data_IF_286388061545
#
_entry.id   IF_286388061545
#
_cell.length_a   1.000
_cell.length_b   1.000
_cell.length_c   1.000
_cell.angle_alpha   90.00
_cell.angle_beta   90.00
_cell.angle_gamma   90.00
#
_symmetry.space_group_name_H-M   'P 1'
#
loop_
_entity.id
_entity.type
_entity.pdbx_description
1 polymer ?
#
# COMPACT_ATOMS: atom_id res chain seq x y z
N UNK A 1 55.32 -34.36 -18.90
CA UNK A 1 54.99 -32.96 -19.48
C UNK A 1 54.21 -32.31 -18.49
N UNK A 2 54.75 -31.59 -17.55
CA UNK A 2 54.22 -31.49 -16.14
C UNK A 2 54.83 -30.13 -15.65
N UNK A 3 55.43 -29.22 -16.44
CA UNK A 3 56.47 -28.10 -16.12
C UNK A 3 55.39 -27.07 -16.56
N UNK A 4 54.72 -26.87 -17.59
CA UNK A 4 54.30 -25.67 -17.96
C UNK A 4 53.17 -25.39 -17.45
N UNK A 5 51.86 -26.19 -16.96
CA UNK A 5 50.88 -26.00 -16.29
C UNK A 5 50.75 -25.03 -14.84
N UNK A 6 52.08 -25.03 -14.28
CA UNK A 6 52.42 -24.52 -12.45
C UNK A 6 52.83 -22.80 -12.65
N UNK A 7 53.26 -22.72 -13.90
CA UNK A 7 53.50 -21.15 -13.89
C UNK A 7 52.53 -20.33 -14.65
N UNK A 8 52.00 -21.02 -15.48
CA UNK A 8 50.45 -20.19 -15.84
C UNK A 8 49.32 -20.22 -14.84
N UNK A 9 49.26 -20.62 -13.99
CA UNK A 9 48.42 -20.25 -12.50
C UNK A 9 49.15 -19.54 -11.91
N UNK A 10 50.41 -19.28 -11.60
CA UNK A 10 50.72 -18.80 -10.84
C UNK A 10 50.77 -17.02 -11.33
N UNK A 11 51.21 -16.71 -12.44
CA UNK A 11 51.03 -15.88 -13.39
C UNK A 11 49.54 -14.86 -13.61
N UNK A 12 48.29 -16.30 -13.44
CA UNK A 12 46.87 -15.68 -13.14
C UNK A 12 46.80 -15.10 -11.63
N UNK A 13 47.39 -15.93 -10.50
CA UNK A 13 46.89 -15.34 -9.22
C UNK A 13 47.28 -13.94 -9.18
N UNK A 14 48.97 -13.46 -9.62
CA UNK A 14 49.47 -12.70 -9.64
C UNK A 14 48.55 -11.33 -10.42
N UNK A 15 48.45 -11.50 -11.65
CA UNK A 15 47.23 -10.50 -12.53
C UNK A 15 46.43 -10.17 -11.30
N UNK A 16 45.65 -11.03 -11.14
CA UNK A 16 44.41 -10.73 -10.19
C UNK A 16 44.53 -9.97 -8.84
N UNK A 17 45.98 -10.49 -8.13
CA UNK A 17 46.21 -9.80 -7.06
C UNK A 17 46.62 -8.24 -7.31
N UNK A 18 47.36 -7.66 -8.85
CA UNK A 18 47.69 -6.68 -9.06
C UNK A 18 46.37 -5.87 -9.45
N UNK A 19 45.47 -6.35 -10.03
CA UNK A 19 43.96 -5.98 -10.27
C UNK A 19 42.99 -5.15 -9.09
N UNK A 20 43.16 -6.41 -8.00
CA UNK A 20 42.45 -5.82 -6.54
C UNK A 20 43.63 -4.94 -6.17
N UNK A 21 44.73 -4.78 -6.10
CA UNK A 21 45.26 -3.64 -5.85
C UNK A 21 45.44 -2.47 -6.17
N UNK A 22 45.37 -2.31 -7.74
CA UNK A 22 44.47 -0.93 -8.58
C UNK A 22 43.42 -0.79 -8.07
N UNK A 23 42.43 -1.71 -7.91
CA UNK A 23 41.14 -1.14 -7.36
C UNK A 23 40.91 -0.40 -5.77
N UNK A 24 41.47 -0.72 -5.31
CA UNK A 24 41.97 -0.48 -3.87
C UNK A 24 42.58 0.76 -3.81
N UNK A 25 43.84 1.34 -4.89
CA UNK A 25 44.34 2.23 -5.05
C UNK A 25 43.26 3.49 -5.62
N UNK A 26 42.96 3.14 -6.30
CA UNK A 26 41.46 3.75 -7.20
C UNK A 26 40.41 4.16 -6.45
N UNK A 27 40.38 3.30 -5.50
CA UNK A 27 38.90 3.91 -4.52
C UNK A 27 39.76 4.44 -3.15
N UNK A 28 40.97 4.39 -2.99
CA UNK A 28 41.21 5.54 -1.75
C UNK A 28 41.50 6.91 -2.95
N UNK A 29 42.38 7.17 -3.99
CA UNK A 29 42.18 8.11 -4.60
C UNK A 29 40.90 9.23 -4.98
N UNK A 30 39.31 8.19 -4.98
CA UNK A 30 38.21 8.70 -4.92
C UNK A 30 37.99 9.36 -3.69
N UNK A 31 38.61 8.90 -2.72
CA UNK A 31 37.88 9.41 -1.29
C UNK A 31 38.56 10.07 -0.95
N UNK A 32 40.03 10.40 -1.58
CA UNK A 32 40.71 11.79 -1.10
C UNK A 32 40.03 12.99 -2.38
N UNK A 33 39.49 12.87 -3.37
CA UNK A 33 38.91 13.95 -4.36
C UNK A 33 37.46 13.87 -3.47
N UNK A 34 37.07 13.40 -2.88
CA UNK A 34 35.66 13.12 -1.92
C UNK A 34 36.15 14.59 -0.51
N UNK A 35 37.26 13.95 0.34
CA UNK A 35 37.59 14.81 1.27
C UNK A 35 37.62 16.17 0.47
N UNK A 36 38.80 16.27 -0.63
CA UNK A 36 39.08 17.62 -1.01
C UNK A 36 37.93 18.40 -1.42
N UNK A 37 36.85 17.90 -2.22
CA UNK A 37 35.52 18.65 -2.52
C UNK A 37 34.91 19.19 -1.42
N UNK A 38 34.92 18.29 -0.15
CA UNK A 38 33.77 18.83 0.80
C UNK A 38 34.45 19.87 1.70
N UNK A 39 36.29 19.70 1.97
CA UNK A 39 36.91 21.05 2.31
C UNK A 39 37.13 22.45 1.20
N UNK A 40 36.86 22.08 0.20
CA UNK A 40 36.87 23.21 -0.79
C UNK A 40 35.00 24.01 -0.69
N UNK A 41 34.37 22.99 -0.21
CA UNK A 41 32.94 23.69 0.16
C UNK A 41 32.58 24.34 0.98
N UNK A 42 33.96 24.51 1.98
CA UNK A 42 33.79 25.15 3.64
C UNK A 42 34.08 26.82 3.46
N UNK A 43 34.54 27.36 2.11
CA UNK A 43 34.62 28.57 1.80
C UNK A 43 33.80 30.12 1.52
N UNK A 44 32.95 29.89 1.71
CA UNK A 44 31.45 30.52 2.02
C UNK A 44 31.61 31.23 2.99
N UNK A 45 31.37 33.24 3.34
CA UNK A 45 31.90 33.85 4.40
C UNK A 45 30.43 33.33 5.09
N UNK A 46 30.89 33.33 6.47
CA UNK A 46 29.65 33.08 7.61
C UNK A 46 29.13 34.63 7.28
N UNK A 47 27.45 34.97 6.93
CA UNK A 47 26.88 36.11 6.81
C UNK A 47 26.25 36.11 8.49
N UNK A 48 26.67 37.50 8.85
CA UNK A 48 26.47 38.15 9.74
C UNK A 48 25.57 37.56 11.05
N UNK A 49 26.10 37.84 12.25
CA UNK A 49 25.84 38.02 13.57
C UNK A 49 24.96 38.92 13.18
N UNK A 50 22.95 39.13 14.05
CA UNK A 50 22.71 40.18 13.76
C UNK A 50 22.73 41.31 15.36
N UNK A 51 23.70 40.96 15.96
CA UNK A 51 23.88 41.70 17.00
C UNK A 51 24.77 43.21 16.74
N UNK A 52 25.80 43.01 15.99
CA UNK A 52 26.81 44.38 15.82
C UNK A 52 26.73 45.27 14.94
N UNK A 53 25.35 45.86 15.11
CA UNK A 53 25.53 47.43 13.76
C UNK A 53 24.98 47.90 14.84
N UNK A 54 25.26 49.27 15.96
CA UNK A 54 25.17 50.09 16.29
C UNK A 54 25.70 50.90 17.40
N UNK A 55 26.88 51.26 17.24
CA UNK A 55 27.29 52.30 18.27
C UNK A 55 27.99 53.78 17.48
N UNK A 56 26.82 54.35 17.11
CA UNK A 56 27.19 55.89 17.32
C UNK A 56 25.92 56.42 16.63
N UNK A 57 25.52 56.91 17.83
CA UNK A 57 24.65 58.07 17.86
C UNK A 57 24.05 58.85 19.20
N UNK A 58 25.01 59.64 20.18
CA UNK A 58 24.58 60.28 21.48
C UNK A 58 23.58 61.32 20.89
N UNK A 59 22.00 60.94 21.08
CA UNK A 59 21.37 62.36 21.50
C UNK A 59 20.61 61.90 23.05
N UNK A 60 20.88 62.90 24.20
CA UNK A 60 19.90 63.03 24.78
C UNK A 60 18.89 62.76 25.00
N UNK A 61 18.48 62.05 26.49
CA UNK A 61 16.76 62.06 27.06
C UNK A 61 16.96 63.34 27.50
N UNK A 62 15.67 63.92 26.96
CA UNK A 62 14.60 65.12 27.42
C UNK A 62 13.79 64.34 27.77
N UNK A 63 13.41 64.86 29.16
CA UNK A 63 11.88 63.62 29.76
C UNK A 63 11.08 65.16 29.40
N UNK A 64 10.45 64.84 28.77
CA UNK A 64 8.43 64.78 28.19
C UNK A 64 7.45 63.65 28.85
N UNK A 65 6.69 64.49 29.04
CA UNK A 65 5.30 63.43 29.27
C UNK A 65 4.47 63.30 28.04
N UNK A 66 4.43 61.66 27.95
CA UNK A 66 3.72 61.37 27.07
C UNK A 66 2.62 60.49 27.90
N UNK A 67 1.54 60.89 27.76
CA UNK A 67 0.24 60.77 27.99
C UNK A 67 -0.55 59.08 26.94
N UNK A 68 -0.19 58.51 27.50
CA UNK A 68 -0.59 56.99 26.31
C UNK A 68 -2.41 57.10 26.69
N UNK A 69 -2.94 58.11 25.51
CA UNK A 69 -4.37 57.72 25.36
C UNK A 69 -4.10 57.57 23.94
N UNK A 70 -4.31 55.88 23.64
CA UNK A 70 -4.70 55.83 22.49
C UNK A 70 -5.56 55.95 22.33
N UNK A 71 -6.15 56.65 21.24
CA UNK A 71 -7.92 56.35 20.67
C UNK A 71 -7.85 55.44 19.63
N UNK A 72 -8.75 54.36 20.21
CA UNK A 72 -9.12 53.57 19.24
C UNK A 72 -9.77 54.44 18.05
N UNK A 73 -9.85 54.81 17.15
CA UNK A 73 -10.96 54.71 15.55
C UNK A 73 -11.74 53.54 15.47
N UNK A 74 -12.85 53.41 16.28
CA UNK A 74 -13.77 52.74 16.25
C UNK A 74 -14.91 53.35 15.00
N UNK A 75 -14.79 52.69 14.19
CA UNK A 75 -15.94 53.45 13.42
C UNK A 75 -17.65 53.19 13.78
N UNK A 76 -17.97 54.67 14.26
CA UNK A 76 -19.10 54.99 15.00
C UNK A 76 -20.23 54.81 13.83
N UNK A 77 -20.70 53.29 14.17
CA UNK A 77 -21.73 52.96 13.24
C UNK A 77 -22.64 50.64 13.54
N UNK A 78 -21.36 50.26 13.88
CA UNK A 78 -21.31 49.16 14.03
C UNK A 78 -21.95 48.23 15.51
N UNK A 79 -23.02 48.93 16.29
CA UNK A 79 -23.15 48.42 17.61
C UNK A 79 -24.45 47.51 16.87
N UNK A 80 -24.33 46.38 16.12
CA UNK A 80 -25.41 46.00 15.73
C UNK A 80 -25.31 44.50 15.62
N UNK A 81 -25.04 43.23 15.92
CA UNK A 81 -25.41 42.08 15.95
C UNK A 81 -24.38 41.16 14.94
N UNK A 82 -23.31 41.12 15.49
CA UNK A 82 -22.51 39.89 14.49
C UNK A 82 -22.87 38.47 15.35
N UNK A 83 -24.24 38.30 14.91
CA UNK A 83 -24.63 37.18 14.50
C UNK A 83 -23.93 36.36 13.78
N UNK A 84 -23.03 35.46 13.45
CA UNK A 84 -22.39 34.45 12.82
C UNK A 84 -23.46 34.24 11.61
N UNK A 85 -23.50 34.90 10.71
CA UNK A 85 -24.77 34.21 9.48
C UNK A 85 -24.19 32.97 9.56
N UNK A 86 -24.74 31.84 9.89
CA UNK A 86 -24.70 30.77 9.58
C UNK A 86 -25.27 30.55 8.08
N UNK A 87 -25.78 31.26 7.48
CA UNK A 87 -25.93 30.60 6.28
C UNK A 87 -24.71 30.63 5.14
N UNK A 88 -23.24 31.63 5.39
CA UNK A 88 -22.57 31.53 4.75
C UNK A 88 -21.31 31.03 5.40
N UNK A 89 -21.40 30.01 6.46
CA UNK A 89 -20.19 29.39 6.47
C UNK A 89 -20.31 27.94 5.17
N UNK A 90 -19.16 27.58 4.81
CA UNK A 90 -18.71 26.97 4.42
C UNK A 90 -19.17 25.48 4.48
N UNK A 91 -20.40 25.16 3.47
CA UNK A 91 -21.41 24.01 3.92
C UNK A 91 -20.04 22.70 4.02
N UNK A 92 -19.76 22.38 5.12
CA UNK A 92 -18.83 21.15 5.39
C UNK A 92 -19.26 20.36 4.11
N UNK A 93 -19.07 19.88 3.26
CA UNK A 93 -19.16 18.99 1.47
C UNK A 93 -18.40 17.78 2.75
N UNK A 94 -19.47 16.26 2.43
CA UNK A 94 -19.74 15.38 3.21
C UNK A 94 -18.12 14.62 2.75
N UNK A 95 -17.08 14.25 3.84
CA UNK A 95 -15.79 13.87 2.97
C UNK A 95 -15.97 12.81 2.13
N UNK A 96 -16.73 11.97 2.03
CA UNK A 96 -17.08 11.16 0.81
C UNK A 96 -17.44 11.39 -0.27
N UNK A 97 -18.25 12.84 -0.72
CA UNK A 97 -18.27 13.14 -1.77
C UNK A 97 -17.09 13.98 -2.60
N UNK A 98 -16.10 14.42 -1.43
CA UNK A 98 -15.35 15.20 -2.52
C UNK A 98 -14.33 14.02 -3.10
N UNK A 99 -14.03 12.67 -2.40
CA UNK A 99 -13.43 11.41 -2.93
C UNK A 99 -14.24 11.10 -4.04
N UNK A 100 -15.24 10.98 -4.19
CA UNK A 100 -15.91 11.02 -5.73
C UNK A 100 -15.90 11.37 -6.86
N UNK A 101 -15.48 13.01 -6.43
CA UNK A 101 -15.81 14.05 -7.34
C UNK A 101 -14.46 13.79 -7.83
N UNK A 102 -12.99 13.54 -7.04
CA UNK A 102 -12.10 13.84 -8.12
C UNK A 102 -11.67 12.72 -8.43
N UNK A 103 -12.57 11.08 -8.22
CA UNK A 103 -12.35 9.77 -8.15
C UNK A 103 -12.97 10.19 -10.08
N UNK A 104 -13.99 11.31 -10.33
CA UNK A 104 -14.93 10.75 -11.68
C UNK A 104 -14.08 12.20 -12.03
N UNK A 105 -13.07 12.86 -11.89
CA UNK A 105 -12.65 13.94 -12.55
C UNK A 105 -11.45 13.32 -12.90
N UNK A 106 -10.64 11.93 -12.58
CA UNK A 106 -9.75 11.64 -12.69
C UNK A 106 -10.15 10.57 -14.08
N UNK A 107 -10.07 10.88 -15.39
CA UNK A 107 -10.50 10.21 -16.09
C UNK A 107 -9.67 8.66 -16.42
N UNK A 108 -8.32 8.24 -15.93
CA UNK A 108 -7.92 7.00 -15.92
C UNK A 108 -8.42 6.22 -14.58
N UNK A 109 -8.40 6.69 -13.34
CA UNK A 109 -9.52 6.06 -12.67
C UNK A 109 -10.85 5.54 -12.60
N UNK A 110 -11.31 6.55 -13.52
CA UNK A 110 -12.68 6.33 -14.21
C UNK A 110 -12.95 5.43 -15.16
N UNK A 111 -12.03 5.16 -15.80
CA UNK A 111 -11.95 4.18 -16.76
C UNK A 111 -11.64 2.75 -16.11
N UNK A 112 -10.61 2.68 -15.21
CA UNK A 112 -10.29 1.79 -14.29
C UNK A 112 -11.45 1.01 -13.76
N UNK A 113 -12.00 1.94 -12.93
CA UNK A 113 -13.18 1.58 -11.98
C UNK A 113 -14.08 1.20 -12.91
N UNK A 114 -14.44 1.72 -13.98
CA UNK A 114 -15.59 0.90 -15.20
C UNK A 114 -15.23 -0.51 -15.61
N UNK A 115 -13.67 -0.44 -16.25
CA UNK A 115 -13.46 -1.87 -16.19
C UNK A 115 -13.28 -2.78 -14.95
N UNK A 116 -13.22 -2.68 -14.01
CA UNK A 116 -13.27 -3.20 -13.04
C UNK A 116 -14.30 -3.89 -12.42
N UNK A 117 -15.38 -3.17 -12.48
CA UNK A 117 -16.54 -3.18 -12.49
C UNK A 117 -17.36 -4.45 -13.37
N UNK A 118 -16.73 -4.15 -14.65
CA UNK A 118 -17.39 -4.81 -15.52
C UNK A 118 -17.49 -6.36 -15.58
N UNK A 119 -15.52 -6.24 -15.34
CA UNK A 119 -14.84 -7.88 -15.23
C UNK A 119 -15.43 -8.46 -14.13
N UNK A 120 -15.62 -7.60 -12.60
CA UNK A 120 -16.75 -8.33 -11.31
C UNK A 120 -18.16 -8.19 -12.07
N UNK A 121 -18.80 -8.09 -12.65
CA UNK A 121 -20.12 -8.45 -12.98
C UNK A 121 -20.30 -9.44 -13.91
N UNK A 122 -19.36 -9.50 -14.72
CA UNK A 122 -19.10 -10.26 -15.65
C UNK A 122 -18.87 -11.41 -15.38
N UNK A 123 -17.77 -11.67 -14.85
CA UNK A 123 -17.35 -13.34 -13.74
C UNK A 123 -18.26 -13.54 -12.67
N UNK A 124 -18.69 -12.76 -11.80
CA UNK A 124 -20.25 -12.95 -10.96
C UNK A 124 -20.94 -13.58 -11.67
N UNK A 125 -21.66 -12.92 -12.85
CA UNK A 125 -22.83 -13.06 -13.80
C UNK A 125 -22.85 -14.64 -14.34
N UNK A 126 -21.51 -14.61 -14.70
CA UNK A 126 -21.03 -16.40 -15.79
C UNK A 126 -20.95 -17.49 -14.52
N UNK A 127 -20.12 -17.36 -13.37
CA UNK A 127 -20.53 -18.34 -12.49
C UNK A 127 -21.56 -18.75 -12.30
N UNK A 128 -22.50 -17.64 -11.96
CA UNK A 128 -24.04 -18.51 -11.80
C UNK A 128 -24.89 -19.52 -12.71
N UNK A 129 -24.12 -19.53 -13.91
CA UNK A 129 -24.72 -20.58 -15.08
C UNK A 129 -23.29 -21.25 -15.55
N UNK A 130 -22.04 -21.41 -14.59
CA UNK A 130 -21.35 -22.63 -14.85
C UNK A 130 -21.41 -23.51 -13.80
N UNK A 131 -21.12 -24.71 -13.59
CA UNK A 131 -20.38 -26.05 -12.71
C UNK A 131 -19.52 -25.88 -13.37
N UNK A 132 -18.82 -26.22 -11.78
CA UNK A 132 -17.39 -26.16 -11.66
C UNK A 132 -17.09 -27.47 -11.48
N UNK A 133 -18.10 -28.31 -11.30
CA UNK A 133 -17.47 -29.99 -11.40
C UNK A 133 -17.38 -30.08 -13.44
N UNK A 134 -18.22 -29.50 -14.27
CA UNK A 134 -17.85 -29.67 -15.29
C UNK A 134 -16.53 -29.17 -15.73
N UNK A 135 -16.22 -27.77 -15.49
CA UNK A 135 -14.85 -27.21 -16.10
C UNK A 135 -13.64 -28.08 -15.50
N UNK A 136 -13.66 -28.52 -14.38
CA UNK A 136 -12.23 -29.02 -13.71
C UNK A 136 -12.45 -30.70 -14.11
N UNK A 137 -13.16 -31.25 -14.78
CA UNK A 137 -13.36 -32.84 -15.62
C UNK A 137 -12.10 -32.80 -15.82
N UNK A 138 -11.60 -33.46 -15.88
CA UNK A 138 -10.11 -34.17 -16.89
C UNK A 138 -10.64 -35.03 -17.79
N UNK A 139 -10.60 -33.95 -19.37
CA UNK A 139 -10.73 -35.09 -20.56
C UNK A 139 -9.28 -35.27 -20.99
N UNK A 140 -9.58 -36.47 -20.99
CA UNK A 140 -8.10 -37.39 -21.82
C UNK A 140 -7.79 -37.35 -23.22
N UNK A 141 -9.11 -37.13 -24.02
CA UNK A 141 -8.91 -36.93 -25.25
C UNK A 141 -8.33 -35.54 -26.16
N UNK A 142 -8.50 -34.53 -25.05
CA UNK A 142 -8.49 -32.88 -25.30
C UNK A 142 -7.50 -32.45 -24.43
N UNK A 143 -6.00 -33.47 -24.17
CA UNK A 143 -4.84 -32.86 -23.63
C UNK A 143 -4.29 -32.11 -24.28
N UNK A 144 -3.90 -30.87 -23.61
CA UNK A 144 -3.56 -29.44 -24.29
C UNK A 144 -3.43 -28.85 -25.67
N UNK A 145 -5.15 -29.37 -25.92
CA UNK A 145 -5.66 -28.37 -27.34
C UNK A 145 -5.48 -27.12 -27.13
N UNK A 146 -4.80 -26.57 -28.44
CA UNK A 146 -4.96 -25.01 -28.53
C UNK A 146 -6.21 -24.45 -28.98
N UNK A 147 -6.57 -23.30 -28.78
CA UNK A 147 -8.09 -22.98 -29.44
C UNK A 147 -8.96 -23.25 -30.43
N UNK A 148 -9.44 -23.86 -30.44
CA UNK A 148 -10.54 -24.32 -31.16
C UNK A 148 -12.11 -23.94 -30.91
N UNK A 149 -13.12 -24.64 -31.47
CA UNK A 149 -14.31 -24.20 -31.46
C UNK A 149 -15.43 -25.19 -30.20
N UNK A 150 -14.50 -25.97 -29.87
CA UNK A 150 -15.36 -26.48 -28.74
C UNK A 150 -14.77 -25.87 -27.03
N UNK A 151 -13.40 -25.54 -27.44
CA UNK A 151 -12.51 -24.63 -26.67
C UNK A 151 -11.67 -23.50 -26.69
N UNK A 152 -12.71 -22.69 -26.18
CA UNK A 152 -12.33 -20.98 -26.43
C UNK A 152 -11.22 -20.46 -26.69
N UNK A 153 -10.48 -20.75 -25.40
CA UNK A 153 -9.01 -20.89 -24.85
C UNK A 153 -8.34 -21.62 -24.90
N UNK A 154 -8.50 -23.19 -25.89
CA UNK A 154 -8.10 -24.27 -25.46
C UNK A 154 -7.97 -25.42 -23.89
N UNK A 155 -6.85 -25.87 -23.74
CA UNK A 155 -7.02 -26.67 -22.79
C UNK A 155 -5.90 -27.34 -22.34
N UNK A 156 -5.85 -27.68 -20.90
CA UNK A 156 -4.77 -27.89 -20.05
C UNK A 156 -4.45 -29.33 -20.08
N UNK A 157 -2.98 -29.52 -19.13
CA UNK A 157 -2.44 -30.92 -19.47
C UNK A 157 -3.62 -31.84 -18.93
N UNK A 158 -4.69 -31.45 -18.36
CA UNK A 158 -5.45 -32.44 -17.93
C UNK A 158 -6.87 -32.28 -18.94
N UNK A 159 -6.73 -31.80 -19.65
CA UNK A 159 -7.70 -31.29 -20.94
C UNK A 159 -8.63 -30.63 -20.08
N UNK A 160 -9.10 -29.76 -19.61
CA UNK A 160 -10.07 -28.85 -18.91
C UNK A 160 -9.81 -27.60 -19.81
N UNK A 161 -11.06 -27.36 -19.95
CA UNK A 161 -11.26 -26.00 -20.15
C UNK A 161 -10.72 -24.70 -19.61
N UNK A 162 -9.73 -23.96 -20.36
CA UNK A 162 -8.68 -23.16 -19.76
C UNK A 162 -9.91 -21.76 -19.56
N UNK A 163 -10.95 -21.51 -20.46
CA UNK A 163 -11.92 -20.16 -20.30
C UNK A 163 -12.86 -20.80 -19.15
N UNK A 164 -13.29 -21.76 -18.80
CA UNK A 164 -13.67 -21.75 -17.59
C UNK A 164 -13.28 -21.50 -16.36
N UNK A 165 -12.08 -22.04 -16.63
CA UNK A 165 -11.14 -22.05 -15.36
C UNK A 165 -10.60 -20.83 -15.17
N UNK A 166 -10.62 -19.68 -16.24
CA UNK A 166 -9.82 -18.06 -16.35
C UNK A 166 -10.98 -17.57 -15.24
N UNK A 167 -12.28 -17.86 -15.96
CA UNK A 167 -13.94 -17.14 -15.33
C UNK A 167 -13.97 -17.98 -13.89
N UNK A 168 -13.75 -18.99 -13.36
CA UNK A 168 -14.01 -19.50 -12.39
C UNK A 168 -12.58 -18.80 -11.64
N UNK A 169 -11.44 -18.89 -11.70
CA UNK A 169 -10.19 -18.54 -11.31
C UNK A 169 -10.18 -17.09 -10.69
N UNK A 170 -10.97 -16.24 -12.16
CA UNK A 170 -11.06 -14.60 -11.53
C UNK A 170 -12.04 -14.30 -10.41
N UNK A 171 -13.32 -15.28 -10.01
CA UNK A 171 -14.11 -15.10 -9.35
C UNK A 171 -13.50 -15.18 -7.94
N UNK A 172 -12.92 -16.74 -7.87
CA UNK A 172 -11.79 -16.94 -6.38
C UNK A 172 -11.07 -16.18 -6.01
N UNK A 173 -10.18 -15.60 -6.87
CA UNK A 173 -8.95 -15.11 -6.61
C UNK A 173 -9.53 -13.53 -6.56
N UNK A 174 -10.99 -12.97 -6.81
CA UNK A 174 -11.61 -12.16 -6.33
C UNK A 174 -12.29 -11.65 -4.79
N UNK A 175 -12.75 -13.40 -4.85
CA UNK A 175 -13.10 -13.18 -3.40
C UNK A 175 -12.12 -13.49 -2.57
N UNK A 176 -11.06 -14.21 -2.55
CA UNK A 176 -10.24 -14.20 -1.73
C UNK A 176 -9.44 -12.81 -1.46
N UNK A 177 -9.18 -12.01 -2.46
CA UNK A 177 -8.25 -10.23 -2.17
C UNK A 177 -9.16 -9.35 -1.55
N UNK A 178 -10.47 -9.98 -1.58
CA UNK A 178 -11.26 -9.07 -0.86
C UNK A 178 -12.00 -9.46 0.45
N UNK A 179 -11.87 -10.73 0.74
CA UNK A 179 -12.10 -11.31 2.25
C UNK A 179 -10.71 -11.14 3.07
N UNK A 180 -9.72 -11.54 2.50
CA UNK A 180 -8.49 -11.21 3.30
C UNK A 180 -8.49 -9.83 3.63
N UNK A 181 -9.25 -8.57 2.39
CA UNK A 181 -8.58 -7.02 2.64
C UNK A 181 -9.51 -6.65 3.89
N UNK A 182 -10.63 -7.08 3.42
CA UNK A 182 -11.74 -6.61 5.07
C UNK A 182 -11.63 -7.41 6.34
N UNK A 183 -11.29 -8.47 6.13
CA UNK A 183 -10.83 -9.32 7.37
C UNK A 183 -9.54 -8.81 7.80
N UNK A 184 -8.09 -8.15 7.30
CA UNK A 184 -7.04 -7.61 7.64
C UNK A 184 -7.10 -6.27 7.98
N UNK A 185 -8.00 -4.95 6.99
CA UNK A 185 -7.81 -4.06 7.06
C UNK A 185 -9.12 -4.01 8.12
N UNK A 186 -10.04 -4.33 8.43
CA UNK A 186 -11.04 -4.37 9.45
C UNK A 186 -10.74 -4.38 10.96
N UNK A 187 -9.78 -5.57 10.82
CA UNK A 187 -8.72 -5.61 12.05
C UNK A 187 -7.91 -5.04 12.51
N UNK A 188 -7.04 -4.86 11.43
CA UNK A 188 -5.84 -3.44 11.39
C UNK A 188 -6.53 -1.96 11.99
N UNK A 189 -7.48 -1.72 11.36
CA UNK A 189 -8.34 -0.66 12.02
C UNK A 189 -8.76 -0.81 13.75
N UNK A 190 -9.33 -1.31 14.29
CA UNK A 190 -9.69 -2.16 15.20
C UNK A 190 -8.52 -1.69 16.26
N UNK A 191 -7.45 -2.88 16.06
CA UNK A 191 -6.28 -2.75 16.62
C UNK A 191 -5.48 -1.35 16.74
N UNK A 192 -5.27 -0.67 15.38
CA UNK A 192 -4.18 0.80 15.80
C UNK A 192 -4.96 2.30 16.44
N UNK A 193 -6.29 2.14 15.98
CA UNK A 193 -7.07 2.73 16.83
C UNK A 193 -6.71 2.76 18.15
N UNK A 194 -6.65 1.59 19.00
CA UNK A 194 -7.07 1.50 20.02
C UNK A 194 -5.53 1.95 20.84
N UNK A 195 -4.50 1.41 19.98
CA UNK A 195 -2.86 1.47 20.01
C UNK A 195 -2.54 2.50 20.32
N UNK A 196 -3.15 3.36 19.20
CA UNK A 196 -2.40 4.96 19.17
C UNK A 196 -3.31 5.95 19.80
N UNK A 197 -4.72 5.45 20.08
CA UNK A 197 -5.56 6.49 21.24
C UNK A 197 -5.33 6.26 22.40
N UNK A 198 -4.74 5.21 23.24
CA UNK A 198 -4.62 4.75 24.46
C UNK A 198 -2.97 5.64 24.27
N UNK A 199 -2.17 5.42 23.63
CA UNK A 199 -0.60 4.98 24.07
C UNK A 199 0.03 4.37 25.04
N UNK A 200 1.32 5.00 25.54
CA UNK A 200 2.16 4.46 26.39
C UNK A 200 1.99 3.02 26.58
N UNK A 201 1.93 2.60 27.58
CA UNK A 201 2.17 1.00 27.94
C UNK A 201 1.37 0.26 27.49
N UNK A 202 -0.22 0.86 26.80
CA UNK A 202 -1.00 -0.24 26.22
C UNK A 202 -0.62 -0.21 24.67
N UNK A 203 -0.17 0.85 23.93
CA UNK A 203 0.23 0.64 22.69
C UNK A 203 1.95 -0.30 23.18
N UNK A 204 2.79 0.28 23.64
CA UNK A 204 4.11 -0.84 23.83
C UNK A 204 3.69 -2.47 24.02
N UNK A 205 2.61 -2.38 24.45
CA UNK A 205 1.84 -4.30 24.52
C UNK A 205 1.85 -4.64 23.51
N UNK A 206 0.99 -3.84 22.65
CA UNK A 206 -0.08 -4.20 21.63
C UNK A 206 1.44 -4.71 20.06
N UNK A 207 1.66 -3.56 20.54
CA UNK A 207 2.66 -2.81 19.22
C UNK A 207 3.99 -4.29 19.34
N UNK A 208 4.36 -5.21 20.38
CA UNK A 208 5.02 -6.38 20.74
C UNK A 208 4.23 -7.57 19.99
N UNK A 209 2.78 -7.66 20.34
CA UNK A 209 2.21 -8.38 18.97
C UNK A 209 2.25 -8.41 18.22
N UNK A 210 1.75 -6.99 17.67
CA UNK A 210 2.45 -6.54 16.19
C UNK A 210 3.63 -7.09 15.33
N UNK A 211 4.93 -7.08 16.30
CA UNK A 211 6.27 -7.24 16.43
C UNK A 211 6.27 -8.91 15.81
N UNK A 212 6.12 -9.33 16.98
CA UNK A 212 5.48 -10.96 17.03
C UNK A 212 5.42 -11.42 15.35
N UNK A 213 4.02 -10.68 15.03
CA UNK A 213 3.55 -11.50 13.62
C UNK A 213 4.57 -11.10 12.58
N UNK A 214 5.23 -9.70 12.41
CA UNK A 214 6.25 -9.96 11.65
C UNK A 214 7.53 -10.01 11.59
N UNK A 215 8.14 -10.40 12.81
CA UNK A 215 9.40 -11.66 12.40
C UNK A 215 9.07 -13.11 12.02
N UNK A 216 7.88 -13.26 11.95
CA UNK A 216 7.39 -14.91 11.39
C UNK A 216 7.54 -14.69 9.98
N UNK A 217 8.08 -15.83 9.43
CA UNK A 217 8.40 -15.23 7.92
C UNK A 217 6.83 -15.61 6.98
N UNK A 218 6.15 -15.03 6.60
CA UNK A 218 4.99 -15.32 6.34
C UNK A 218 4.88 -16.57 5.72
N UNK A 219 5.66 -16.76 4.26
CA UNK A 219 5.59 -17.77 3.32
C UNK A 219 6.13 -19.37 4.04
N UNK A 220 6.72 -19.18 4.91
CA UNK A 220 6.82 -19.95 5.69
C UNK A 220 5.39 -20.91 6.53
N UNK A 221 4.82 -19.83 7.00
CA UNK A 221 3.29 -20.10 7.99
C UNK A 221 3.05 -20.94 6.70
N UNK A 222 2.69 -20.49 5.81
CA UNK A 222 1.74 -21.01 4.61
C UNK A 222 1.82 -22.02 4.25
N UNK A 223 3.23 -22.63 3.74
CA UNK A 223 3.97 -23.58 3.37
C UNK A 223 3.26 -24.48 4.52
N UNK A 224 3.69 -24.39 5.37
CA UNK A 224 3.46 -25.20 6.32
C UNK A 224 2.23 -26.03 6.66
N UNK A 225 1.04 -24.28 6.68
CA UNK A 225 -0.03 -24.90 6.60
C UNK A 225 -0.97 -25.44 5.56
N UNK A 226 -0.51 -24.63 4.29
CA UNK A 226 -0.92 -26.04 2.79
C UNK A 226 -0.36 -27.68 2.81
N UNK A 227 0.69 -27.78 3.74
CA UNK A 227 1.32 -28.92 3.64
C UNK A 227 0.50 -30.07 4.65
N UNK A 228 -0.22 -29.63 6.06
CA UNK A 228 -0.72 -30.25 7.03
C UNK A 228 -2.09 -29.66 6.44
N UNK A 229 -2.70 -29.09 5.76
CA UNK A 229 -3.98 -29.39 5.57
C UNK A 229 -4.43 -29.67 4.04
N UNK A 230 -4.89 -31.22 3.95
CA UNK A 230 -5.13 -31.78 2.85
C UNK A 230 -6.28 -30.77 2.08
N UNK A 231 -6.95 -30.52 2.92
CA UNK A 231 -8.24 -29.56 1.86
C UNK A 231 -8.41 -28.52 3.05
N UNK A 232 -8.49 -27.21 2.23
CA UNK A 232 -8.85 -25.85 2.84
C UNK A 232 -9.61 -25.61 1.89
N UNK A 233 -10.96 -24.26 2.64
CA UNK A 233 -11.60 -23.45 1.65
C UNK A 233 -11.38 -22.19 1.78
N UNK A 234 -11.89 -21.43 0.74
CA UNK A 234 -11.57 -19.78 0.68
C UNK A 234 -11.28 -19.12 1.85
N UNK A 235 -12.17 -19.52 3.03
CA UNK A 235 -12.33 -19.08 3.93
C UNK A 235 -11.11 -19.11 4.94
N UNK A 236 -10.98 -20.23 4.84
CA UNK A 236 -9.71 -20.64 5.65
C UNK A 236 -8.46 -20.07 5.49
N UNK A 237 -8.32 -20.36 3.96
CA UNK A 237 -7.28 -19.49 3.37
C UNK A 237 -7.23 -18.02 3.47
N UNK A 238 -8.43 -17.47 3.77
CA UNK A 238 -8.36 -15.78 3.71
C UNK A 238 -8.08 -15.67 5.29
N UNK A 239 -8.82 -16.83 6.23
CA UNK A 239 -8.22 -15.99 7.35
C UNK A 239 -6.80 -16.58 7.74
N UNK A 240 -6.21 -17.38 7.41
CA UNK A 240 -4.54 -17.38 7.71
C UNK A 240 -3.93 -16.51 7.19
N UNK A 241 -4.16 -15.62 5.70
CA UNK A 241 -3.40 -14.57 5.27
C UNK A 241 -3.74 -13.14 6.09
N UNK A 242 -4.96 -13.41 6.43
CA UNK A 242 -5.43 -11.83 7.13
C UNK A 242 -4.91 -12.02 8.84
N UNK A 243 -4.56 -12.94 9.29
CA UNK A 243 -3.92 -13.36 10.62
C UNK A 243 -2.27 -12.62 10.41
N UNK A 244 -1.75 -12.27 9.17
CA UNK A 244 -0.56 -11.88 9.16
C UNK A 244 -0.48 -10.61 8.44
N UNK A 245 -1.53 -10.70 7.21
CA UNK A 245 -1.51 -9.01 6.68
C UNK A 245 -1.86 -7.71 7.28
N UNK A 246 -2.73 -7.72 8.58
CA UNK A 246 -3.66 -7.07 9.26
C UNK A 246 -2.40 -5.90 10.21
N UNK A 247 -1.25 -6.55 10.23
CA UNK A 247 -0.39 -6.34 10.90
C UNK A 247 0.00 -4.62 10.63
N UNK A 248 0.33 -4.73 8.44
CA UNK A 248 1.12 -3.09 7.88
C UNK A 248 0.04 -2.24 8.31
N UNK A 249 -1.56 -2.93 8.33
CA UNK A 249 -2.69 -1.55 8.21
C UNK A 249 -2.80 -0.98 9.83
N UNK A 250 -2.72 -1.83 11.13
CA UNK A 250 -2.01 -1.69 11.80
C UNK A 250 -1.54 -0.28 12.50
N UNK A 251 -0.07 -0.68 11.98
CA UNK A 251 1.03 0.44 11.93
C UNK A 251 0.26 1.43 11.65
N UNK A 252 -0.23 1.66 10.40
CA UNK A 252 -0.61 2.31 9.45
C UNK A 252 -1.71 3.23 10.62
N UNK A 253 -2.61 2.84 10.70
CA UNK A 253 -3.86 3.36 11.82
C UNK A 253 -3.37 4.09 12.83
N UNK A 254 -2.67 3.22 13.47
CA UNK A 254 -1.99 3.81 14.88
C UNK A 254 -0.99 5.20 14.84
N UNK A 255 -0.09 5.18 13.59
CA UNK A 255 0.26 6.48 13.64
C UNK A 255 -0.21 7.41 13.16
N UNK A 256 -1.67 6.82 12.59
CA UNK A 256 -2.82 8.41 12.43
C UNK A 256 -3.20 8.77 13.18
N UNK A 257 -3.32 7.57 14.58
CA UNK A 257 -4.00 7.93 15.41
C UNK A 257 -3.68 8.42 16.81
N UNK A 258 -2.17 8.57 16.50
CA UNK A 258 -1.41 9.18 17.63
C UNK A 258 -1.35 10.85 16.75
N UNK A 259 -1.48 11.02 15.66
CA UNK A 259 -1.20 12.17 15.28
C UNK A 259 -2.74 13.20 15.86
N UNK A 260 -3.73 12.33 15.31
CA UNK A 260 -4.77 13.07 15.18
C UNK A 260 -5.44 12.98 17.06
N UNK A 261 -4.50 12.11 17.99
CA UNK A 261 -4.92 12.33 19.45
C UNK A 261 -4.78 13.52 20.17
N UNK A 262 -3.35 14.21 19.17
CA UNK A 262 -2.75 15.38 19.56
C UNK A 262 -3.22 16.49 19.69
N UNK A 263 -4.58 16.80 18.78
CA UNK A 263 -5.04 17.82 18.28
C UNK A 263 -6.18 18.55 19.18
N UNK A 264 -6.39 19.50 19.16
CA UNK A 264 -6.79 20.48 20.37
C UNK A 264 -8.08 20.37 20.70
N UNK A 265 -9.05 20.34 19.60
CA UNK A 265 -10.36 19.66 20.10
C UNK A 265 -10.64 18.21 20.36
N UNK A 266 -9.95 17.34 20.18
CA UNK A 266 -9.87 15.57 20.85
C UNK A 266 -8.93 16.01 22.17
N UNK A 267 -8.60 17.07 22.55
CA UNK A 267 -8.16 17.82 24.49
C UNK A 267 -9.37 18.51 25.05
N UNK A 268 -9.57 19.20 24.22
CA UNK A 268 -10.89 19.60 24.60
C UNK A 268 -12.07 18.94 25.18
N UNK A 269 -11.99 17.99 23.95
CA UNK A 269 -13.27 17.20 24.12
C UNK A 269 -13.35 15.84 25.94
N UNK A 270 -11.58 15.83 25.52
CA UNK A 270 -11.06 15.29 26.88
C UNK A 270 -11.52 15.80 28.27
N UNK A 271 -11.14 17.28 28.06
CA UNK A 271 -11.38 17.55 29.70
C UNK A 271 -13.11 18.46 29.53
N UNK A 272 -14.03 17.96 28.60
CA UNK A 272 -15.42 18.32 28.74
C UNK A 272 -15.70 17.33 29.45
N UNK A 273 -15.10 15.84 29.33
CA UNK A 273 -15.86 14.34 29.80
C UNK A 273 -16.26 13.76 28.75
N UNK A 274 -15.83 14.37 27.75
CA UNK A 274 -16.59 12.82 26.68
C UNK A 274 -16.26 11.73 26.61
N UNK A 275 -16.68 10.75 26.58
CA UNK A 275 -16.17 8.94 27.09
C UNK A 275 -15.13 8.84 25.69
N UNK A 276 -14.40 7.89 26.25
CA UNK A 276 -13.67 7.55 25.08
C UNK A 276 -13.94 6.92 23.63
N UNK A 277 -14.90 5.80 23.72
CA UNK A 277 -15.34 5.66 22.72
C UNK A 277 -16.41 6.91 21.99
N UNK A 278 -16.77 7.52 22.35
CA UNK A 278 -17.52 8.49 21.66
C UNK A 278 -16.68 9.46 20.91
N UNK A 279 -15.46 9.73 21.76
CA UNK A 279 -14.31 10.76 21.07
C UNK A 279 -13.72 9.57 19.85
N UNK A 280 -13.13 8.47 19.48
CA UNK A 280 -13.01 7.49 18.80
C UNK A 280 -13.86 7.36 17.87
N UNK A 281 -15.35 7.36 18.12
CA UNK A 281 -16.09 6.75 16.66
C UNK A 281 -16.82 8.67 16.27
N UNK A 282 -16.95 9.63 17.10
CA UNK A 282 -17.44 10.77 16.32
C UNK A 282 -16.56 11.34 16.29
N UNK A 283 -15.23 11.24 16.76
CA UNK A 283 -14.43 12.82 16.19
C UNK A 283 -13.23 12.63 15.28
N UNK A 284 -12.41 10.91 15.91
CA UNK A 284 -11.27 10.69 15.21
C UNK A 284 -11.41 9.65 14.18
N UNK A 285 -12.23 8.73 14.23
CA UNK A 285 -12.53 7.84 12.90
C UNK A 285 -12.98 8.15 12.01
N UNK A 286 -14.10 9.44 11.75
CA UNK A 286 -14.16 10.44 10.66
C UNK A 286 -13.60 11.07 10.03
N UNK A 287 -12.12 11.41 10.83
CA UNK A 287 -11.43 12.15 9.76
C UNK A 287 -10.15 11.38 9.69
N UNK A 288 -10.10 10.26 9.87
CA UNK A 288 -9.21 9.07 9.08
C UNK A 288 -9.76 8.39 8.32
N UNK A 289 -10.96 8.05 7.99
CA UNK A 289 -11.76 7.29 7.39
C UNK A 289 -11.31 7.69 5.88
N UNK A 290 -11.14 9.04 4.80
CA UNK A 290 -10.38 8.91 3.81
C UNK A 290 -9.06 8.31 3.77
N UNK A 291 -7.89 8.44 4.27
CA UNK A 291 -6.52 7.67 4.25
C UNK A 291 -6.69 6.13 4.55
N UNK A 292 -7.78 5.81 5.05
CA UNK A 292 -8.40 4.44 5.78
C UNK A 292 -8.62 3.72 4.38
N UNK A 293 -9.71 4.49 3.58
CA UNK A 293 -10.17 3.91 2.30
C UNK A 293 -9.13 3.79 1.61
N UNK A 294 -8.08 4.81 1.56
CA UNK A 294 -7.18 4.58 0.13
C UNK A 294 -6.13 3.61 0.63
N UNK A 295 -5.61 3.13 1.81
CA UNK A 295 -5.43 2.39 1.89
C UNK A 295 -5.89 0.95 1.94
N UNK A 296 -6.81 0.85 2.32
CA UNK A 296 -7.66 -0.21 1.96
C UNK A 296 -7.86 -1.14 0.37
N UNK A 297 -8.05 0.27 -0.33
CA UNK A 297 -8.12 -0.20 -2.05
C UNK A 297 -6.51 -0.27 -2.29
N UNK A 298 -5.44 0.21 -1.82
CA UNK A 298 -3.84 -0.61 -2.32
C UNK A 298 -3.38 -1.73 -1.37
N UNK A 299 -4.29 -2.06 -0.02
CA UNK A 299 -4.42 -3.25 0.14
C UNK A 299 -4.81 -4.70 -0.66
N UNK A 300 -5.97 -4.18 -0.86
CA UNK A 300 -6.69 -5.00 -2.04
C UNK A 300 -6.11 -5.45 -3.22
N UNK A 301 -5.38 -4.25 -3.96
CA UNK A 301 -4.02 -5.12 -4.90
C UNK A 301 -3.17 -5.64 -4.49
N UNK A 302 -2.43 -5.27 -3.30
CA UNK A 302 -1.94 -6.26 -3.04
C UNK A 302 -1.85 -7.33 -2.46
N UNK A 303 -2.95 -7.69 -1.99
CA UNK A 303 -3.67 -8.90 -1.39
C UNK A 303 -4.09 -9.98 -2.52
N UNK A 304 -4.69 -9.39 -3.65
CA UNK A 304 -4.86 -10.46 -4.85
C UNK A 304 -3.71 -10.94 -5.46
N UNK A 305 -2.55 -9.84 -5.57
CA UNK A 305 -1.29 -10.31 -5.69
C UNK A 305 -0.26 -10.95 -5.13
N UNK A 306 -0.19 -11.20 -3.79
CA UNK A 306 -0.27 -12.11 -2.49
C UNK A 306 -0.92 -13.59 -3.14
N UNK A 307 -2.17 -13.62 -3.44
CA UNK A 307 -2.80 -14.27 -3.23
C UNK A 307 -2.10 -15.62 -4.88
N UNK A 308 -2.15 -14.88 -5.80
CA UNK A 308 -1.94 -14.89 -7.04
C UNK A 308 -0.65 -15.19 -6.72
N UNK A 309 0.32 -15.04 -6.29
CA UNK A 309 1.67 -15.36 -5.85
C UNK A 309 2.18 -16.22 -5.45
N UNK A 310 1.82 -16.88 -4.23
CA UNK A 310 1.36 -18.26 -3.43
C UNK A 310 1.05 -19.10 -4.47
N UNK A 311 -0.35 -19.11 -4.79
CA UNK A 311 -0.92 -19.93 -6.25
C UNK A 311 0.05 -20.40 -6.99
N UNK A 312 1.10 -19.20 -7.58
CA UNK A 312 1.82 -19.50 -8.78
C UNK A 312 2.96 -20.35 -8.01
N UNK A 313 3.67 -20.10 -6.94
CA UNK A 313 4.69 -21.12 -6.63
C UNK A 313 4.36 -22.64 -6.03
N UNK A 314 2.37 -22.39 -6.15
CA UNK A 314 1.91 -24.00 -5.37
C UNK A 314 1.65 -23.98 -4.30
N UNK A 315 1.81 -22.88 -3.53
CA UNK A 315 1.26 -22.95 -2.12
C UNK A 315 -0.17 -21.61 -2.32
N UNK A 316 -1.02 -22.09 -3.37
CA UNK A 316 -2.58 -21.86 -3.24
C UNK A 316 -3.49 -23.29 -3.46
N UNK A 317 -4.25 -22.54 -3.29
CA UNK A 317 -5.44 -23.65 -3.89
C UNK A 317 -4.75 -24.61 -4.86
N UNK A 318 -5.26 -26.25 -4.48
CA UNK A 318 -5.49 -27.24 -5.84
C UNK A 318 -6.26 -26.88 -6.78
N UNK A 319 -5.57 -27.96 -7.93
CA UNK A 319 -5.85 -27.53 -9.30
C UNK A 319 -7.46 -27.93 -9.51
N UNK A 320 -8.26 -28.74 -8.46
CA UNK A 320 -9.30 -28.31 -8.25
C UNK A 320 -10.71 -27.21 -8.09
N UNK A 321 -10.27 -26.23 -7.22
CA UNK A 321 -10.01 -24.99 -7.30
C UNK A 321 -9.08 -23.80 -7.67
N UNK A 322 -9.31 -23.83 -9.14
CA UNK A 322 -8.75 -22.97 -10.19
C UNK A 322 -8.78 -20.77 -9.35
N UNK A 323 -7.66 -20.79 -9.45
CA UNK A 323 -7.42 -19.32 -9.06
C UNK A 323 -6.48 -18.66 -10.10
N UNK A 324 -6.91 -17.77 -10.87
CA UNK A 324 -5.80 -16.75 -11.70
C UNK A 324 -4.35 -17.03 -11.05
N UNK A 325 -3.75 -17.38 -9.86
CA UNK A 325 -2.93 -18.02 -10.05
C UNK A 325 -2.28 -19.51 -10.05
N UNK A 326 -3.05 -20.13 -9.68
CA UNK A 326 -2.92 -21.76 -10.34
C UNK A 326 -2.82 -21.99 -11.90
N UNK A 327 -3.52 -20.86 -12.48
CA UNK A 327 -3.46 -20.73 -13.96
C UNK A 327 -2.04 -20.11 -14.32
N UNK A 328 -1.57 -19.55 -13.71
CA UNK A 328 -0.29 -18.75 -13.94
C UNK A 328 1.01 -20.33 -13.28
N UNK A 329 0.81 -20.83 -12.06
CA UNK A 329 1.36 -21.63 -11.96
C UNK A 329 2.18 -22.86 -13.26
N UNK A 330 1.13 -23.29 -14.41
CA UNK A 330 1.69 -23.40 -15.39
C UNK A 330 2.66 -23.29 -16.01
N UNK A 331 2.31 -22.23 -16.04
CA UNK A 331 3.87 -21.47 -16.89
C UNK A 331 5.13 -21.53 -16.38
N UNK A 332 5.06 -22.68 -15.03
CA UNK A 332 6.56 -22.74 -14.31
C UNK A 332 7.14 -24.29 -15.39
N UNK A 333 5.94 -24.54 -16.14
CA UNK A 333 6.59 -26.02 -16.87
C UNK A 333 7.42 -25.33 -17.97
N UNK A 334 8.66 -25.54 -18.70
CA UNK A 334 9.17 -25.19 -19.76
C UNK A 334 8.44 -25.81 -21.06
N UNK A 335 7.73 -26.46 -21.17
CA UNK A 335 6.92 -26.84 -22.61
C UNK A 335 5.64 -26.10 -22.51
N UNK A 336 4.87 -26.06 -21.23
CA UNK A 336 3.98 -25.10 -21.08
C UNK A 336 4.20 -23.20 -21.68
N UNK A 337 5.51 -23.36 -21.24
CA UNK A 337 5.78 -21.41 -21.49
C UNK A 337 6.17 -21.49 -22.60
N UNK A 338 7.02 -22.52 -23.40
CA UNK A 338 7.36 -22.06 -24.64
C UNK A 338 6.31 -22.11 -25.82
N UNK A 339 5.33 -22.99 -25.86
CA UNK A 339 4.86 -23.82 -26.73
C UNK A 339 2.92 -23.62 -26.29
N UNK A 340 2.44 -23.27 -25.18
CA UNK A 340 1.15 -23.69 -24.83
C UNK A 340 0.78 -21.82 -24.00
N UNK A 341 0.84 -20.85 -24.88
CA UNK A 341 0.57 -19.67 -24.16
C UNK A 341 -0.79 -19.51 -23.84
N UNK A 342 -1.60 -20.29 -24.39
CA UNK A 342 -2.98 -20.13 -24.43
C UNK A 342 -3.56 -20.05 -22.78
N UNK A 343 -2.66 -21.11 -21.92
CA UNK A 343 -2.97 -21.93 -20.59
C UNK A 343 -2.78 -20.68 -19.53
N UNK A 344 -1.94 -19.39 -19.94
CA UNK A 344 -1.24 -18.85 -18.85
C UNK A 344 -1.12 -17.49 -18.67
N UNK A 345 -1.21 -16.83 -20.41
CA UNK A 345 -1.14 -15.50 -21.22
C UNK A 345 -2.26 -14.67 -20.75
N UNK A 346 -3.93 -15.22 -20.64
CA UNK A 346 -5.09 -15.14 -20.40
C UNK A 346 -5.09 -14.92 -18.77
N UNK A 347 -4.45 -15.97 -18.25
CA UNK A 347 -4.36 -15.09 -16.45
C UNK A 347 -3.35 -13.94 -16.17
N UNK A 348 -2.09 -14.04 -16.65
CA UNK A 348 -1.06 -13.33 -16.40
C UNK A 348 -1.90 -11.79 -16.98
N UNK A 349 -2.45 -11.84 -18.04
CA UNK A 349 -2.98 -10.74 -18.52
C UNK A 349 -4.40 -10.10 -17.70
N UNK A 350 -4.93 -10.92 -17.09
CA UNK A 350 -6.04 -10.72 -16.33
C UNK A 350 -5.60 -10.18 -14.79
N UNK A 351 -4.71 -10.81 -14.23
CA UNK A 351 -4.10 -10.71 -12.90
C UNK A 351 -3.47 -9.20 -13.21
N UNK A 352 -2.72 -8.64 -14.27
CA UNK A 352 -1.89 -7.12 -14.79
C UNK A 352 -2.93 -6.43 -14.79
N UNK A 353 -4.62 -6.51 -15.61
CA UNK A 353 -5.21 -5.48 -15.60
C UNK A 353 -6.19 -5.36 -14.36
N UNK A 354 -6.30 -6.62 -13.62
CA UNK A 354 -7.02 -5.94 -12.59
C UNK A 354 -6.34 -5.64 -11.55
N UNK A 355 -5.19 -5.73 -10.56
CA UNK A 355 -4.29 -4.97 -10.35
C UNK A 355 -4.38 -3.79 -10.62
N UNK A 356 -4.21 -3.51 -11.82
CA UNK A 356 -3.68 -1.78 -12.43
C UNK A 356 -5.14 -0.81 -12.20
N UNK A 357 -6.26 -1.46 -12.45
CA UNK A 357 -7.72 -1.22 -11.88
C UNK A 357 -7.42 -0.38 -10.44
N UNK A 358 -7.29 -1.40 -9.97
CA UNK A 358 -7.77 -1.03 -8.35
C UNK A 358 -6.69 -0.41 -7.56
N UNK A 359 -5.30 -0.70 -8.09
CA UNK A 359 -4.15 0.34 -8.36
C UNK A 359 -4.72 1.88 -8.60
N UNK A 360 -4.91 2.41 -9.71
CA UNK A 360 -4.99 3.51 -10.14
C UNK A 360 -6.20 3.98 -9.46
N UNK A 361 -7.23 3.11 -8.92
CA UNK A 361 -8.20 3.93 -8.16
C UNK A 361 -8.01 3.97 -7.05
N UNK A 362 -7.08 3.68 -5.99
CA UNK A 362 -6.19 4.27 -4.99
C UNK A 362 -5.56 4.94 -5.24
N UNK A 363 -4.49 5.18 -5.91
CA UNK A 363 -4.17 6.37 -6.02
C UNK A 363 -4.98 7.67 -6.54
N UNK A 364 -5.85 7.84 -7.53
CA UNK A 364 -6.77 8.92 -7.52
C UNK A 364 -7.78 8.88 -6.22
N UNK A 365 -8.08 7.67 -5.12
CA UNK A 365 -9.06 8.22 -3.81
C UNK A 365 -7.66 8.99 -2.83
N UNK A 366 -6.18 8.29 -3.08
CA UNK A 366 -4.85 9.37 -2.50
C UNK A 366 -5.35 10.46 -2.93
N UNK A 367 -5.44 11.28 -3.86
CA UNK A 367 -4.99 12.12 -4.63
C UNK A 367 -5.92 13.21 -4.29
N UNK A 368 -7.37 12.53 -3.79
CA UNK A 368 -8.58 13.26 -3.48
C UNK A 368 -7.96 13.44 -1.71
N UNK A 369 -7.48 12.62 -0.81
CA UNK A 369 -7.46 12.32 0.63
C UNK A 369 -6.49 13.52 0.75
N UNK A 370 -5.55 13.43 -0.30
CA UNK A 370 -4.12 14.60 0.26
C UNK A 370 -4.53 15.99 -0.21
N UNK A 371 -5.67 16.13 -0.62
CA UNK A 371 -6.37 17.65 -0.95
C UNK A 371 -6.75 18.06 -0.49
N UNK A 372 -7.67 17.29 0.54
CA UNK A 372 -8.49 17.02 1.49
C UNK A 372 -7.13 17.72 2.62
N UNK A 373 -6.48 17.79 3.28
CA UNK A 373 -5.15 17.92 3.99
C UNK A 373 -4.82 19.30 4.00
N UNK A 374 -4.51 19.47 2.70
CA UNK A 374 -4.17 21.00 3.06
C UNK A 374 -5.10 21.94 2.93
N UNK A 375 -6.07 21.62 2.84
CA UNK A 375 -7.55 22.77 2.77
C UNK A 375 -7.87 23.22 4.04
N UNK A 376 -7.69 21.41 5.23
CA UNK A 376 -7.66 21.70 6.77
C UNK A 376 -6.65 22.25 6.92
#
# INVERSE_FOLDING_TARGET
MDNKDNNGRLGRQQEEENSEMMSVQERRRRREELDDRETASDGRPRSGDPFDARSSDTHRYEKGDMDMSVKADIPHGASGHGALDSKNLPKSTPGWRILIQELVADKLALFSLIIFVLITSYVFGLTMFLDRQTIVAVDLFAINEPPNEDFRLGTDYGGRDIFGQLIIGTRNSLAIGILVTIMSVGFGIAYGVVSGYFGGQIDNMMMRVVDFFMVLPFLMVIIVFVTISPSYNIFTFSLIMAAFLWTGTARLVRSLAIQEKELDYINASKTLGSSHLKIVFTQMMPNLIGIIIVNSTLSLAANIGIESGLSFIGFGFPEDYPSLGTLMAYATNSQTLQHRWWIWVPAAVLILLMMLCVRNIGEALRRAGDARQRQA
#
